data_IF_609220567651
#
_entry.id   IF_609220567651
#
_cell.length_a   1.000
_cell.length_b   1.000
_cell.length_c   1.000
_cell.angle_alpha   90.00
_cell.angle_beta   90.00
_cell.angle_gamma   90.00
#
_symmetry.space_group_name_H-M   'P 1'
#
loop_
_entity.id
_entity.type
_entity.pdbx_description
1 polymer ?
#
# COMPACT_ATOMS: atom_id res chain seq x y z
N UNK A 1 -14.83 -4.19 17.51
CA UNK A 1 -14.12 -3.48 17.65
C UNK A 1 -13.47 -2.94 16.01
N UNK A 2 -13.40 -1.79 15.67
CA UNK A 2 -12.86 -1.34 14.23
C UNK A 2 -11.54 -1.49 14.85
N UNK A 3 -10.37 -1.40 13.62
CA UNK A 3 -9.33 -1.05 13.40
C UNK A 3 -8.81 0.27 14.26
N UNK A 4 -9.60 1.09 13.57
CA UNK A 4 -9.64 2.75 14.67
C UNK A 4 -9.57 2.67 16.15
N UNK A 5 -10.60 1.98 16.50
CA UNK A 5 -10.97 1.86 18.23
C UNK A 5 -9.59 0.79 19.22
N UNK A 6 -9.61 0.10 18.24
CA UNK A 6 -7.92 -1.24 18.41
C UNK A 6 -6.73 -0.06 18.42
N UNK A 7 -6.39 0.46 17.34
CA UNK A 7 -5.35 1.65 18.23
C UNK A 7 -5.93 2.26 19.15
N UNK A 8 -7.01 2.94 19.33
CA UNK A 8 -6.74 3.40 20.59
C UNK A 8 -7.13 2.91 22.01
N UNK A 9 -7.40 1.65 21.64
CA UNK A 9 -7.26 0.67 22.46
C UNK A 9 -5.73 0.37 23.30
N UNK A 10 -4.58 0.47 22.11
CA UNK A 10 -3.50 -0.37 22.74
C UNK A 10 -2.85 0.72 22.92
N UNK A 11 -2.92 2.27 22.69
CA UNK A 11 -2.06 3.80 22.50
C UNK A 11 -2.33 3.54 24.48
N UNK A 12 -3.63 3.13 25.12
CA UNK A 12 -3.98 3.54 25.76
C UNK A 12 -3.84 2.16 27.19
N UNK A 13 -3.83 1.22 26.75
CA UNK A 13 -3.52 -0.01 27.20
C UNK A 13 -2.15 0.20 28.41
N UNK A 14 -2.65 -0.13 29.90
CA UNK A 14 -1.93 0.27 31.00
C UNK A 14 -1.75 -1.17 31.19
N UNK A 15 -0.05 -1.81 31.29
CA UNK A 15 0.53 -3.06 31.89
C UNK A 15 1.07 -2.82 32.89
N UNK A 16 0.95 -3.97 34.01
CA UNK A 16 2.05 -4.03 34.78
C UNK A 16 3.49 -4.48 34.64
N UNK A 17 4.19 -3.95 35.48
CA UNK A 17 5.74 -4.09 35.06
C UNK A 17 6.00 -5.43 34.47
N UNK A 18 5.34 -6.53 35.34
CA UNK A 18 5.54 -7.83 34.97
C UNK A 18 4.93 -8.42 33.64
N UNK A 19 3.63 -7.66 32.71
CA UNK A 19 3.18 -7.65 31.77
C UNK A 19 3.96 -7.13 30.58
N UNK A 20 4.89 -5.16 31.02
CA UNK A 20 5.84 -5.18 30.28
C UNK A 20 6.91 -6.20 29.93
N UNK A 21 7.41 -6.77 30.87
CA UNK A 21 8.34 -7.61 30.42
C UNK A 21 8.57 -8.77 29.39
N UNK A 22 6.95 -9.30 29.08
CA UNK A 22 6.16 -10.47 28.41
C UNK A 22 5.94 -9.69 27.33
N UNK A 23 5.18 -8.44 26.96
CA UNK A 23 4.14 -8.12 26.28
C UNK A 23 4.76 -7.00 25.44
N UNK A 24 5.72 -5.81 25.72
CA UNK A 24 5.85 -4.71 24.93
C UNK A 24 6.47 -5.37 23.84
N UNK A 25 7.51 -6.37 23.21
CA UNK A 25 7.85 -6.65 22.13
C UNK A 25 6.29 -7.23 21.07
N UNK A 26 5.64 -8.11 21.55
CA UNK A 26 4.71 -8.34 21.27
C UNK A 26 3.55 -7.05 20.63
N UNK A 27 3.34 -6.26 21.81
CA UNK A 27 2.56 -5.04 21.42
C UNK A 27 3.34 -4.16 20.32
N UNK A 28 4.34 -4.26 20.28
CA UNK A 28 5.46 -3.20 19.19
C UNK A 28 4.68 -3.78 17.83
N UNK A 29 4.75 -4.91 17.95
CA UNK A 29 4.90 -5.75 16.40
C UNK A 29 2.90 -5.60 16.07
N UNK A 30 1.93 -5.76 17.41
CA UNK A 30 0.91 -5.95 17.20
C UNK A 30 0.34 -4.32 16.90
N UNK A 31 0.85 -3.39 17.51
CA UNK A 31 0.80 -1.54 17.05
C UNK A 31 0.95 -1.27 15.64
N UNK A 32 2.55 -1.72 15.16
CA UNK A 32 2.02 -1.76 14.05
C UNK A 32 1.88 -2.53 13.01
N UNK A 33 1.24 -3.22 13.08
CA UNK A 33 0.24 -3.94 12.11
C UNK A 33 -0.66 -3.41 11.97
N UNK A 34 -1.63 -3.21 13.01
CA UNK A 34 -2.77 -2.08 13.10
C UNK A 34 -2.51 -1.12 12.97
N UNK A 35 -1.45 -0.03 12.90
CA UNK A 35 -1.66 1.00 12.72
C UNK A 35 -1.07 1.36 10.91
N UNK A 36 -0.68 0.41 10.54
CA UNK A 36 -0.13 0.13 9.07
C UNK A 36 -1.95 0.01 8.10
N UNK A 37 -2.81 -0.99 8.98
CA UNK A 37 -4.22 -1.32 8.41
C UNK A 37 -4.80 0.12 8.79
N UNK A 38 -4.58 1.01 9.72
CA UNK A 38 -5.48 2.59 9.76
C UNK A 38 -4.71 3.24 8.57
N UNK A 39 -3.55 3.16 8.35
CA UNK A 39 -2.76 4.08 7.34
C UNK A 39 -2.99 3.82 5.77
N UNK A 40 -3.45 2.82 5.33
CA UNK A 40 -4.46 2.19 4.47
C UNK A 40 -5.57 2.13 4.29
N UNK A 41 -5.96 2.99 5.22
CA UNK A 41 -7.26 3.42 4.97
C UNK A 41 -8.39 2.41 5.08
N UNK A 42 -8.12 1.37 6.24
CA UNK A 42 -8.76 -0.29 6.15
C UNK A 42 -9.18 0.53 8.27
N UNK A 43 -9.17 1.72 8.31
CA UNK A 43 -9.15 2.04 9.63
C UNK A 43 -11.16 1.61 10.01
N UNK A 44 -11.73 1.37 9.47
CA UNK A 44 -13.71 1.21 9.39
C UNK A 44 -13.22 -0.35 9.51
N UNK A 45 -12.91 -1.23 9.38
CA UNK A 45 -12.81 -2.91 9.19
C UNK A 45 -12.50 -3.53 10.62
N UNK A 46 -13.09 -4.63 11.15
CA UNK A 46 -13.40 -4.67 12.32
C UNK A 46 -12.38 -6.54 11.87
N UNK A 47 -11.61 -7.01 12.88
CA UNK A 47 -11.03 -8.01 13.00
C UNK A 47 -12.01 -9.26 12.92
N UNK A 48 -13.15 -9.19 13.34
CA UNK A 48 -14.00 -10.19 13.29
C UNK A 48 -14.43 -10.57 11.54
N UNK A 49 -14.72 -9.54 11.07
CA UNK A 49 -15.10 -9.80 9.34
C UNK A 49 -14.49 -10.63 8.60
N UNK A 50 -15.22 -11.30 8.09
CA UNK A 50 -14.82 -12.18 7.20
C UNK A 50 -14.13 -12.08 5.90
N UNK A 51 -13.10 -12.84 5.68
CA UNK A 51 -11.94 -12.49 4.39
C UNK A 51 -13.28 -12.56 3.26
N UNK A 52 -14.25 -13.49 2.89
CA UNK A 52 -15.05 -13.75 1.65
C UNK A 52 -15.71 -12.39 1.68
N UNK A 53 -15.79 -11.57 2.36
CA UNK A 53 -16.67 -10.31 2.30
C UNK A 53 -15.69 -9.21 1.66
N UNK A 54 -14.37 -9.29 1.95
CA UNK A 54 -13.77 -8.00 1.50
C UNK A 54 -13.72 -7.72 0.35
N UNK A 55 -13.71 -6.66 -0.33
CA UNK A 55 -13.54 -6.39 -1.66
C UNK A 55 -11.84 -6.51 -2.32
N UNK A 56 -11.70 -7.11 -3.34
CA UNK A 56 -10.48 -7.04 -3.75
C UNK A 56 -9.48 -6.05 -3.48
N UNK A 57 -9.56 -4.74 -3.72
CA UNK A 57 -8.94 -3.23 -2.89
C UNK A 57 -8.49 -3.98 -1.02
N UNK A 58 -9.73 -4.29 -0.55
CA UNK A 58 -9.26 -4.33 0.96
C UNK A 58 -8.33 -5.73 1.33
N UNK A 59 -8.66 -6.63 0.49
CA UNK A 59 -7.61 -7.92 0.57
C UNK A 59 -6.40 -8.07 0.44
N UNK A 60 -6.05 -6.65 -0.79
CA UNK A 60 -4.99 -6.42 -1.13
C UNK A 60 -3.88 -5.59 -0.13
N UNK A 61 -4.46 -4.37 0.16
CA UNK A 61 -4.34 -3.80 1.46
C UNK A 61 -3.72 -4.32 3.03
N UNK A 62 -4.79 -5.37 3.23
CA UNK A 62 -4.63 -6.53 4.51
C UNK A 62 -3.54 -7.20 4.31
N UNK A 63 -3.06 -7.53 2.48
CA UNK A 63 -1.94 -8.71 2.59
C UNK A 63 -0.82 -7.92 2.29
N UNK A 64 -0.70 -6.13 1.93
CA UNK A 64 -0.05 -5.20 2.53
C UNK A 64 0.52 -4.64 3.51
N UNK A 65 -0.32 -4.90 4.71
CA UNK A 65 -0.09 -5.01 5.73
C UNK A 65 0.81 -5.82 6.43
N UNK A 66 0.21 -7.20 6.27
CA UNK A 66 1.00 -7.82 6.96
C UNK A 66 2.52 -8.09 6.57
N UNK A 67 2.47 -7.65 5.28
CA UNK A 67 4.30 -7.72 4.59
C UNK A 67 5.09 -6.33 5.10
N UNK A 68 4.70 -5.62 5.27
CA UNK A 68 5.22 -4.88 6.06
C UNK A 68 5.56 -4.78 7.35
N UNK A 69 4.65 -5.32 8.12
CA UNK A 69 4.73 -5.79 9.41
C UNK A 69 5.83 -6.67 10.09
N UNK A 70 6.56 -7.55 8.77
CA UNK A 70 7.47 -8.20 8.79
C UNK A 70 8.50 -7.89 8.89
N UNK A 71 8.83 -6.28 8.70
CA UNK A 71 9.97 -5.73 8.68
C UNK A 71 11.11 -6.27 7.72
N UNK A 72 10.78 -7.03 6.86
CA UNK A 72 11.53 -7.39 5.58
C UNK A 72 12.42 -6.10 4.66
N UNK A 73 13.74 -6.02 4.37
CA UNK A 73 14.04 -5.22 3.50
C UNK A 73 14.63 -5.89 2.47
N UNK A 74 15.09 -5.08 1.21
CA UNK A 74 15.33 -5.76 0.11
C UNK A 74 14.34 -7.01 -0.51
N UNK A 75 13.14 -6.57 -0.63
CA UNK A 75 12.28 -7.20 -0.69
C UNK A 75 11.45 -6.67 -2.14
N UNK A 76 11.11 -7.54 -2.99
CA UNK A 76 10.36 -6.74 -4.45
C UNK A 76 8.88 -7.15 -4.58
N UNK A 77 7.72 -5.89 -3.91
CA UNK A 77 6.52 -5.86 -4.43
C UNK A 77 5.79 -5.77 -4.66
N UNK A 78 4.80 -6.37 -5.53
CA UNK A 78 4.40 -6.45 -6.87
C UNK A 78 2.95 -6.00 -6.60
N UNK A 79 2.49 -4.83 -7.16
CA UNK A 79 0.85 -4.62 -6.46
C UNK A 79 -0.06 -4.49 -7.74
N UNK A 80 -0.78 -4.69 -7.93
CA UNK A 80 -1.67 -4.70 -9.05
C UNK A 80 -2.85 -3.50 -8.52
N UNK A 81 -2.93 -2.34 -9.22
CA UNK A 81 -4.45 -1.55 -8.69
C UNK A 81 -4.62 -1.45 -7.56
N UNK A 82 -3.72 -0.88 -6.37
CA UNK A 82 -3.79 -0.94 -4.93
C UNK A 82 -4.94 -0.01 -4.50
N UNK A 83 -5.07 1.34 -5.36
CA UNK A 83 -6.06 1.93 -5.33
C UNK A 83 -7.29 1.86 -5.29
N UNK A 84 -7.53 0.53 -5.98
CA UNK A 84 -8.78 0.38 -6.53
C UNK A 84 -9.83 0.56 -5.40
N UNK A 85 -10.88 1.14 -5.35
CA UNK A 85 -11.87 1.25 -4.79
C UNK A 85 -11.77 2.25 -3.28
N UNK A 86 -10.47 3.50 -3.50
CA UNK A 86 -10.40 4.23 -2.67
C UNK A 86 -11.02 5.45 -2.78
N UNK A 87 -11.30 6.00 -2.05
CA UNK A 87 -11.36 7.78 -1.96
C UNK A 87 -10.35 8.49 -2.33
N UNK A 88 -10.10 9.59 -2.85
CA UNK A 88 -8.81 10.43 -3.24
C UNK A 88 -8.44 10.43 -2.03
N UNK A 89 -8.48 11.11 -0.70
CA UNK A 89 -8.12 11.24 0.85
C UNK A 89 -7.66 10.20 0.95
N UNK A 90 -7.97 8.73 0.56
CA UNK A 90 -7.36 7.53 1.02
C UNK A 90 -6.26 7.20 0.25
N UNK A 91 -5.98 7.43 -0.88
CA UNK A 91 -5.10 7.23 -1.84
C UNK A 91 -4.11 7.88 -1.18
N UNK A 92 -3.87 9.44 -0.82
CA UNK A 92 -2.60 9.58 -0.27
C UNK A 92 -1.93 9.32 0.59
N UNK A 93 -3.06 8.41 1.56
CA UNK A 93 -2.24 7.57 2.77
C UNK A 93 -1.50 6.04 2.29
N UNK A 94 -1.89 5.57 0.98
CA UNK A 94 -1.79 4.65 0.48
C UNK A 94 -0.28 4.81 -0.14
N UNK A 95 -0.34 6.10 -0.66
CA UNK A 95 0.64 6.39 -1.37
C UNK A 95 1.96 7.06 -0.21
N UNK A 96 1.68 7.27 0.71
CA UNK A 96 2.64 7.63 1.87
C UNK A 96 2.82 6.24 2.43
N UNK A 97 2.00 5.11 2.76
CA UNK A 97 2.68 4.24 2.80
C UNK A 97 3.73 2.93 2.06
N UNK A 98 3.33 3.23 1.01
CA UNK A 98 3.84 2.43 -0.13
C UNK A 98 5.67 3.40 -0.04
N UNK A 99 5.77 4.72 -0.10
CA UNK A 99 6.77 5.35 0.31
C UNK A 99 7.82 5.02 1.25
N UNK A 100 7.24 5.03 2.10
CA UNK A 100 7.67 4.82 3.54
C UNK A 100 8.73 3.25 3.12
N UNK A 101 8.02 1.97 2.62
CA UNK A 101 7.55 0.81 2.21
C UNK A 101 9.37 0.84 1.62
N UNK A 102 9.09 2.04 0.32
CA UNK A 102 10.50 1.95 -0.49
C UNK A 102 11.36 2.49 0.68
N UNK A 103 11.78 3.63 1.59
CA UNK A 103 12.13 4.17 2.15
C UNK A 103 13.21 3.12 2.90
N UNK A 104 12.42 2.32 3.11
CA UNK A 104 13.44 0.93 3.92
C UNK A 104 14.43 0.17 3.35
N UNK A 105 14.03 0.39 2.22
CA UNK A 105 14.91 -0.40 0.60
C UNK A 105 14.58 -1.43 0.13
N UNK A 106 12.83 -1.09 0.06
CA UNK A 106 12.44 -2.43 -1.09
C UNK A 106 12.33 -1.56 -2.31
N UNK A 107 12.19 -2.61 -3.37
CA UNK A 107 11.61 -2.27 -4.56
C UNK A 107 10.24 -2.56 -4.70
N UNK A 108 9.28 -1.58 -5.51
CA UNK A 108 7.67 -1.83 -5.39
C UNK A 108 8.05 -1.70 -6.75
N UNK A 109 6.99 -2.97 -7.25
CA UNK A 109 6.49 -2.39 -8.70
C UNK A 109 4.98 -2.33 -8.53
N UNK A 110 4.18 -1.28 -8.92
CA UNK A 110 2.79 -1.25 -9.21
C UNK A 110 1.93 -0.94 -10.51
N UNK A 111 1.35 -1.81 -10.81
CA UNK A 111 0.16 -1.76 -11.69
C UNK A 111 -0.90 -0.33 -11.36
N UNK A 112 -0.42 0.89 -11.95
CA UNK A 112 -1.60 1.63 -11.81
C UNK A 112 -2.27 2.59 -12.89
N UNK A 113 -3.56 3.00 -12.84
CA UNK A 113 -3.97 3.90 -14.10
C UNK A 113 -4.20 5.46 -12.95
N UNK A 114 -4.20 5.53 -11.62
CA UNK A 114 -4.21 7.04 -11.03
C UNK A 114 -2.87 7.76 -11.21
N UNK A 115 -3.31 8.78 -11.60
CA UNK A 115 -2.49 10.27 -12.41
C UNK A 115 -1.41 10.12 -10.70
N UNK A 116 -2.42 10.70 -9.43
CA UNK A 116 -1.25 10.88 -8.28
C UNK A 116 -0.11 10.03 -7.93
N UNK A 117 -0.76 8.63 -8.23
CA UNK A 117 0.55 7.77 -7.56
C UNK A 117 1.36 7.33 -9.55
N UNK A 118 1.44 7.85 -10.38
CA UNK A 118 1.73 7.44 -11.45
C UNK A 118 3.32 9.18 -11.76
N UNK A 119 2.16 10.20 -10.57
CA UNK A 119 3.59 11.16 -10.60
C UNK A 119 4.46 10.73 -9.12
N UNK A 120 3.80 10.15 -8.22
CA UNK A 120 5.09 9.45 -6.97
C UNK A 120 5.70 8.51 -7.60
N UNK A 121 5.66 7.72 -8.87
CA UNK A 121 6.61 6.73 -9.11
C UNK A 121 8.14 7.59 -9.19
N UNK A 122 9.64 6.98 -9.38
CA UNK A 122 10.80 7.58 -9.21
C UNK A 122 11.03 6.83 -10.57
N UNK A 123 10.22 5.75 -11.62
CA UNK A 123 10.34 5.57 -12.98
C UNK A 123 8.84 4.97 -12.93
N UNK A 124 8.66 4.90 -14.39
CA UNK A 124 7.18 4.79 -15.16
C UNK A 124 7.67 3.78 -16.60
N UNK A 125 6.66 2.89 -16.56
CA UNK A 125 6.67 2.26 -18.06
C UNK A 125 5.74 1.92 -18.44
N UNK A 126 5.29 2.79 -19.58
CA UNK A 126 4.15 2.96 -20.17
C UNK A 126 3.92 1.78 -20.97
N UNK A 127 3.22 1.04 -20.92
CA UNK A 127 2.71 0.10 -21.84
C UNK A 127 1.45 0.55 -22.59
N UNK A 128 1.97 0.30 -24.01
CA UNK A 128 0.84 0.67 -24.78
C UNK A 128 -0.19 -0.10 -25.27
N UNK A 129 -1.32 0.36 -25.88
CA UNK A 129 -2.54 0.28 -26.30
C UNK A 129 -2.59 -1.24 -27.11
N UNK A 130 -3.75 -1.96 -27.03
CA UNK A 130 -3.65 -3.34 -27.24
C UNK A 130 -3.75 -4.25 -26.01
N UNK A 131 -4.41 -5.60 -25.97
CA UNK A 131 -4.46 -6.42 -25.06
C UNK A 131 -4.07 -7.88 -25.85
N UNK A 132 -3.80 -9.11 -24.85
CA UNK A 132 -3.79 -10.36 -25.62
C UNK A 132 -2.45 -10.56 -26.57
N UNK A 133 -2.38 -11.09 -27.58
CA UNK A 133 -1.33 -11.12 -28.51
C UNK A 133 -0.60 -10.04 -29.20
N UNK A 134 -1.43 -9.14 -29.08
CA UNK A 134 -1.13 -7.59 -29.67
C UNK A 134 -0.91 -6.55 -29.22
N UNK A 135 -1.27 -7.06 -27.97
CA UNK A 135 -0.74 -5.88 -26.43
C UNK A 135 0.56 -5.84 -25.80
N UNK A 136 0.54 -5.42 -24.89
CA UNK A 136 1.79 -5.17 -24.04
C UNK A 136 3.42 -4.73 -24.53
N UNK A 137 3.27 -4.04 -25.51
CA UNK A 137 4.57 -2.92 -26.31
C UNK A 137 4.73 -1.78 -25.06
N UNK A 138 6.17 -1.46 -24.88
CA UNK A 138 6.62 -0.52 -24.15
C UNK A 138 6.97 0.89 -25.08
N UNK A 139 5.68 1.77 -24.56
CA UNK A 139 5.85 3.09 -25.44
C UNK A 139 7.11 4.14 -25.33
N UNK A 140 6.78 4.01 -23.78
CA UNK A 140 7.63 5.25 -23.00
C UNK A 140 8.13 4.03 -21.74
N UNK A 141 9.59 4.67 -21.25
CA UNK A 141 9.66 4.60 -20.05
C UNK A 141 10.50 6.15 -19.48
N UNK A 142 10.74 5.83 -18.65
CA UNK A 142 11.44 7.10 -17.34
C UNK A 142 10.84 7.85 -15.93
N UNK A 143 11.23 8.99 -16.20
CA UNK A 143 10.49 9.48 -14.97
C UNK A 143 9.22 10.07 -15.57
N UNK A 144 8.06 10.34 -14.56
CA UNK A 144 6.94 11.29 -15.08
C UNK A 144 6.84 12.32 -16.27
N UNK A 145 8.06 13.19 -15.36
CA UNK A 145 8.42 14.18 -16.61
C UNK A 145 8.78 14.26 -17.93
N UNK A 146 9.63 12.79 -18.05
CA UNK A 146 10.10 12.21 -19.17
C UNK A 146 8.82 11.61 -20.54
N UNK A 147 7.65 10.69 -19.48
CA UNK A 147 6.91 10.31 -20.27
C UNK A 147 5.65 11.86 -20.28
N UNK A 148 5.59 12.60 -20.14
CA UNK A 148 4.87 13.67 -20.42
C UNK A 148 5.03 13.94 -21.55
N UNK A 149 6.80 14.34 -21.74
CA UNK A 149 7.19 14.76 -23.10
C UNK A 149 7.02 13.78 -24.19
N UNK A 150 6.69 12.64 -24.02
CA UNK A 150 6.46 12.21 -25.19
C UNK A 150 5.31 11.69 -25.50
N UNK A 151 4.69 12.40 -26.76
CA UNK A 151 4.47 12.91 -27.89
C UNK A 151 3.59 10.84 -28.36
N UNK A 152 4.06 10.08 -28.18
CA UNK A 152 3.15 8.28 -28.65
C UNK A 152 2.52 8.51 -26.61
N UNK A 153 3.43 8.72 -26.18
CA UNK A 153 2.61 8.21 -24.77
C UNK A 153 0.86 8.36 -24.41
N UNK A 154 0.08 8.02 -24.04
CA UNK A 154 -1.30 8.25 -24.24
C UNK A 154 -1.30 8.87 -22.60
N UNK A 155 -0.82 7.70 -21.59
CA UNK A 155 -0.78 8.30 -20.25
C UNK A 155 0.12 9.74 -19.76
N UNK A 156 0.88 10.07 -21.09
CA UNK A 156 1.58 11.59 -20.88
C UNK A 156 1.01 12.73 -21.29
N UNK A 157 -0.11 12.53 -21.75
CA UNK A 157 -1.07 13.43 -22.31
C UNK A 157 -1.62 14.30 -21.67
#
# INVERSE_FOLDING_TARGET
MSVKDLCVFLENLELTPQQHLIGDQILKEIRARVGFLKEVGLEYLTLSRSTGTLSGGEAQRIRLATQIGSGLVGVAYILDEPSIGLHQRDNDKLLAALKNLKDLGNTLIVVEHDEDTMRAADYIVDIGPGAGEHGGEVIACGTAEQIMKNKKSITGA
#
